data_IF_824220825640
#
_entry.id   IF_824220825640
#
_cell.length_a   1.000
_cell.length_b   1.000
_cell.length_c   1.000
_cell.angle_alpha   90.00
_cell.angle_beta   90.00
_cell.angle_gamma   90.00
#
_symmetry.space_group_name_H-M   'P 1'
#
loop_
_entity.id
_entity.type
_entity.pdbx_description
1 polymer ?
#
# COMPACT_ATOMS: atom_id res chain seq x y z
N UNK A 1 14.03 -28.53 4.43
CA UNK A 1 13.00 -27.00 5.31
C UNK A 1 13.97 -25.91 5.26
N UNK A 2 13.74 -25.02 4.64
CA UNK A 2 14.41 -23.77 4.73
C UNK A 2 13.58 -22.32 5.54
N UNK A 3 13.92 -21.34 6.22
CA UNK A 3 13.56 -20.19 7.04
C UNK A 3 14.10 -18.59 5.83
N UNK A 4 13.39 -17.84 5.29
CA UNK A 4 13.80 -16.62 5.26
C UNK A 4 13.20 -15.63 5.76
N UNK A 5 14.40 -14.67 6.00
CA UNK A 5 13.68 -13.45 6.98
C UNK A 5 13.93 -12.44 5.77
N UNK A 6 13.43 -11.64 5.70
CA UNK A 6 13.82 -10.46 4.82
C UNK A 6 13.05 -9.11 5.17
N UNK A 7 14.22 -8.50 5.61
CA UNK A 7 14.04 -7.25 5.70
C UNK A 7 13.58 -6.53 4.63
N UNK A 8 12.92 -5.40 4.21
CA UNK A 8 12.53 -4.76 3.07
C UNK A 8 12.15 -3.29 3.17
N UNK A 9 12.40 -2.68 2.34
CA UNK A 9 11.89 -1.46 1.60
C UNK A 9 10.83 -1.62 0.23
N UNK A 10 9.86 -0.86 0.46
CA UNK A 10 8.73 -0.71 -0.25
C UNK A 10 7.99 0.09 -0.86
N UNK A 11 7.67 0.65 -1.86
CA UNK A 11 6.95 1.76 -2.11
C UNK A 11 5.44 1.22 -3.10
N UNK A 12 4.61 2.47 -2.52
CA UNK A 12 3.08 2.12 -3.54
C UNK A 12 3.32 2.59 -5.17
N UNK A 13 2.93 2.03 -5.90
CA UNK A 13 2.51 2.40 -7.56
C UNK A 13 0.81 2.53 -7.78
N UNK A 14 0.77 3.37 -8.05
CA UNK A 14 -0.61 3.41 -9.26
C UNK A 14 -1.57 4.14 -8.02
N UNK A 15 -0.98 5.06 -6.81
CA UNK A 15 -1.67 5.80 -6.28
C UNK A 15 -1.71 7.01 -7.06
N UNK A 16 -3.38 7.80 -6.42
CA UNK A 16 -3.70 9.37 -7.25
C UNK A 16 -3.24 10.27 -6.60
N UNK A 17 -2.96 10.41 -5.16
CA UNK A 17 -2.39 11.25 -4.51
C UNK A 17 -1.44 11.37 -3.93
N UNK A 18 -1.35 10.34 -2.97
CA UNK A 18 -0.01 9.73 -2.31
C UNK A 18 0.47 8.79 -2.61
N UNK A 19 2.04 8.68 -2.69
CA UNK A 19 2.27 7.89 -2.44
C UNK A 19 3.22 7.14 -1.34
N UNK A 20 3.03 5.80 -0.85
CA UNK A 20 3.96 5.44 0.64
C UNK A 20 4.72 4.58 0.37
N UNK A 21 6.27 5.60 1.38
CA UNK A 21 6.96 4.70 1.34
C UNK A 21 7.46 3.47 2.34
N UNK A 22 7.16 2.83 2.56
CA UNK A 22 7.31 1.28 3.75
C UNK A 22 8.35 0.66 3.74
N UNK A 23 8.56 0.38 5.15
CA UNK A 23 9.77 -0.91 6.08
C UNK A 23 8.92 -1.64 6.62
N UNK A 24 9.82 -2.51 6.24
CA UNK A 24 9.20 -3.70 7.01
C UNK A 24 9.64 -5.09 6.90
N UNK A 25 9.23 -6.42 7.36
CA UNK A 25 9.82 -7.42 7.00
C UNK A 25 8.79 -8.23 6.72
N UNK A 26 9.74 -9.68 6.16
CA UNK A 26 8.82 -10.91 5.62
C UNK A 26 9.66 -11.85 6.10
N UNK A 27 8.79 -12.95 6.61
CA UNK A 27 9.19 -14.48 7.19
C UNK A 27 8.34 -15.12 6.48
N UNK A 28 9.57 -16.33 5.21
CA UNK A 28 9.24 -17.55 4.58
C UNK A 28 9.23 -18.50 5.42
N UNK A 29 8.48 -19.62 5.29
CA UNK A 29 8.85 -20.96 5.73
C UNK A 29 8.79 -21.67 4.29
N UNK A 30 9.90 -22.35 3.66
CA UNK A 30 9.90 -23.52 3.04
C UNK A 30 9.91 -25.05 3.42
N UNK A 31 8.33 -25.32 3.76
CA UNK A 31 8.62 -27.01 3.72
C UNK A 31 8.80 -27.65 2.33
N UNK A 32 8.48 -27.35 1.15
CA UNK A 32 8.88 -28.15 -0.27
C UNK A 32 9.85 -27.35 -0.72
N UNK A 33 10.49 -28.31 -1.95
CA UNK A 33 11.27 -27.00 -2.48
C UNK A 33 10.74 -26.02 -3.36
N UNK A 34 9.59 -26.37 -3.57
CA UNK A 34 8.31 -25.38 -4.78
C UNK A 34 7.78 -24.53 -3.68
N UNK A 35 7.00 -25.02 -2.42
CA UNK A 35 5.86 -24.30 -1.97
C UNK A 35 6.21 -23.52 -0.44
N UNK A 36 5.78 -22.70 -0.13
CA UNK A 36 6.12 -22.09 1.09
C UNK A 36 4.98 -21.30 1.55
N UNK A 37 5.06 -20.85 2.92
CA UNK A 37 4.28 -19.93 3.29
C UNK A 37 4.78 -19.07 4.05
N UNK A 38 4.56 -17.95 4.08
CA UNK A 38 4.98 -16.32 3.98
C UNK A 38 3.89 -15.73 5.25
N UNK A 39 4.67 -15.00 6.40
CA UNK A 39 4.37 -14.00 6.86
C UNK A 39 4.62 -12.66 6.94
N UNK A 40 4.37 -11.25 6.34
CA UNK A 40 4.62 -10.27 6.20
C UNK A 40 4.19 -8.87 6.26
N UNK A 41 4.64 -8.09 7.05
CA UNK A 41 4.49 -6.71 7.50
C UNK A 41 5.05 -5.10 7.51
N UNK A 42 4.49 -4.26 7.20
CA UNK A 42 5.29 -2.98 7.52
C UNK A 42 4.73 -1.89 7.53
N UNK A 43 5.25 -0.55 7.89
CA UNK A 43 4.68 0.31 8.81
C UNK A 43 4.86 1.37 7.49
N UNK A 44 4.13 2.39 6.98
CA UNK A 44 4.65 3.89 5.90
C UNK A 44 4.73 4.64 6.88
N UNK A 45 6.35 5.27 6.59
CA UNK A 45 7.41 5.81 7.28
C UNK A 45 7.71 7.31 6.59
N UNK A 46 6.94 7.38 5.17
CA UNK A 46 6.82 8.53 4.72
C UNK A 46 6.01 8.37 3.57
N UNK A 47 5.47 9.60 3.12
CA UNK A 47 4.50 9.76 1.78
C UNK A 47 5.22 10.96 0.96
N UNK A 48 4.78 10.70 -0.46
CA UNK A 48 4.97 11.48 -1.36
C UNK A 48 3.96 12.30 -2.23
N UNK A 49 3.74 13.03 -1.78
CA UNK A 49 2.55 13.77 -3.06
C UNK A 49 2.80 13.66 -4.62
N UNK A 50 1.93 13.44 -4.95
CA UNK A 50 1.87 13.18 -6.37
C UNK A 50 1.89 14.65 -7.20
N UNK A 51 1.92 14.44 -8.06
CA UNK A 51 2.19 15.98 -9.00
C UNK A 51 0.59 16.08 -9.12
N UNK A 52 -0.61 15.22 -9.12
CA UNK A 52 -2.22 15.42 -9.26
C UNK A 52 -2.59 16.26 -7.65
N UNK A 53 -1.94 15.65 -6.69
CA UNK A 53 -2.04 16.24 -5.44
C UNK A 53 -1.57 17.78 -5.35
N UNK A 54 -0.70 17.52 -5.73
CA UNK A 54 0.15 19.29 -6.09
C UNK A 54 -0.50 20.26 -6.83
N UNK A 55 -1.28 19.74 -8.20
CA UNK A 55 -1.49 20.29 -8.51
C UNK A 55 -2.99 21.03 -8.37
N UNK A 56 -3.77 20.26 -7.49
CA UNK A 56 -4.87 20.60 -6.58
C UNK A 56 -4.60 21.62 -5.29
N UNK A 57 -3.61 21.27 -4.78
CA UNK A 57 -3.39 22.47 -3.98
C UNK A 57 -2.69 23.70 -4.82
N UNK A 58 -2.23 23.73 -5.78
CA UNK A 58 -1.45 25.17 -6.62
C UNK A 58 -2.53 25.75 -7.01
N UNK A 59 -3.62 25.09 -7.70
CA UNK A 59 -4.05 25.38 -8.88
C UNK A 59 -5.89 24.77 -8.71
N UNK A 60 -6.56 24.33 -7.54
CA UNK A 60 -7.19 23.87 -7.22
C UNK A 60 -8.20 25.27 -6.97
N UNK A 61 -9.65 25.44 -7.36
CA UNK A 61 -10.38 26.26 -7.39
C UNK A 61 -11.55 25.89 -6.34
N UNK A 62 -11.44 26.51 -4.94
CA UNK A 62 -12.76 26.32 -3.89
C UNK A 62 -14.14 27.07 -4.18
N UNK A 63 -14.55 26.83 -4.58
CA UNK A 63 -16.33 27.83 -5.04
C UNK A 63 -17.19 27.01 -3.87
N UNK A 64 -18.62 27.59 -3.46
CA UNK A 64 -19.26 26.66 -2.71
C UNK A 64 -20.20 25.40 -3.53
N UNK A 65 -19.58 25.09 -4.55
CA UNK A 65 -20.45 23.56 -5.09
C UNK A 65 -19.03 22.95 -4.15
N UNK A 66 -18.28 22.86 -4.55
CA UNK A 66 -16.71 21.65 -3.94
C UNK A 66 -16.53 22.03 -2.78
N UNK A 67 -17.33 22.66 -1.80
CA UNK A 67 -16.53 23.56 -0.46
C UNK A 67 -16.71 22.22 0.78
N UNK A 68 -17.42 21.21 -0.06
CA UNK A 68 -17.57 19.89 0.67
C UNK A 68 -16.08 19.12 0.42
N UNK A 69 -15.57 18.76 -0.69
CA UNK A 69 -14.61 18.01 -1.30
C UNK A 69 -13.32 18.85 -1.10
N UNK A 70 -13.08 20.18 -1.67
CA UNK A 70 -12.03 21.08 -1.00
C UNK A 70 -12.43 22.26 -0.78
N UNK A 71 -12.43 21.91 1.32
CA UNK A 71 -12.37 23.86 1.91
C UNK A 71 -11.32 23.98 1.72
N UNK A 72 -10.61 23.78 1.43
CA UNK A 72 -8.95 24.56 1.53
C UNK A 72 -8.32 23.83 0.46
N UNK A 73 -7.75 24.42 -0.47
CA UNK A 73 -6.76 23.88 -1.62
C UNK A 73 -5.43 23.30 -1.24
N UNK A 74 -4.72 23.79 -0.10
CA UNK A 74 -3.62 24.45 0.65
C UNK A 74 -3.51 22.72 1.33
N UNK A 75 -4.42 22.35 2.53
CA UNK A 75 -4.58 21.22 3.08
C UNK A 75 -5.58 20.50 2.09
N UNK A 76 -5.76 20.12 0.71
CA UNK A 76 -5.87 18.94 0.06
C UNK A 76 -4.88 17.80 0.48
N UNK A 77 -3.65 17.77 0.38
CA UNK A 77 -2.96 16.52 0.28
C UNK A 77 -3.26 15.90 2.26
N UNK A 78 -3.39 17.45 2.99
CA UNK A 78 -3.72 16.38 4.82
C UNK A 78 -5.50 15.92 4.58
N UNK A 79 -6.30 15.81 3.84
CA UNK A 79 -7.55 15.34 3.19
C UNK A 79 -7.40 13.83 2.79
N UNK A 80 -6.64 13.58 2.04
CA UNK A 80 -6.09 12.47 0.69
C UNK A 80 -6.16 11.10 1.52
N UNK A 81 -7.02 9.96 1.58
CA UNK A 81 -6.59 9.01 2.22
C UNK A 81 -5.18 8.44 2.16
N UNK A 82 -4.74 7.21 3.33
CA UNK A 82 -3.30 6.88 3.40
C UNK A 82 -3.80 5.49 4.27
N UNK A 83 -2.66 4.76 3.45
CA UNK A 83 -2.59 3.53 3.81
C UNK A 83 -1.12 3.05 4.94
N UNK A 84 -1.16 3.54 6.71
CA UNK A 84 -0.32 3.21 7.95
C UNK A 84 0.42 2.21 7.73
N UNK A 85 -0.29 1.07 7.75
CA UNK A 85 0.53 -0.05 7.96
C UNK A 85 0.07 -1.25 7.08
N UNK A 86 0.83 -2.21 6.74
CA UNK A 86 0.31 -3.52 6.45
C UNK A 86 0.84 -4.63 6.60
N UNK A 87 0.06 -5.87 6.58
CA UNK A 87 0.22 -6.98 6.84
C UNK A 87 -0.32 -8.29 5.91
N UNK A 88 0.18 -9.16 5.98
CA UNK A 88 -0.43 -10.11 4.89
C UNK A 88 -0.21 -11.99 5.54
N UNK A 89 -0.16 -12.85 5.16
CA UNK A 89 -0.06 -14.11 5.24
C UNK A 89 -0.53 -14.61 3.74
N UNK A 90 0.90 -15.39 3.05
CA UNK A 90 0.98 -15.27 2.04
C UNK A 90 1.33 -17.35 1.59
N UNK A 91 0.78 -17.72 0.78
CA UNK A 91 1.82 -19.08 0.35
C UNK A 91 2.06 -18.73 -0.92
N UNK A 92 3.55 -19.27 -0.99
CA UNK A 92 4.28 -19.36 -2.02
C UNK A 92 4.56 -20.51 -2.69
N UNK A 93 4.47 -20.47 -3.99
CA UNK A 93 5.15 -21.02 -5.06
C UNK A 93 6.13 -21.05 -5.92
N UNK A 94 7.12 -21.79 -6.09
CA UNK A 94 8.42 -21.27 -6.64
C UNK A 94 8.86 -22.38 -7.67
N UNK A 95 8.13 -22.18 -9.11
CA UNK A 95 8.21 -23.12 -10.38
C UNK A 95 9.32 -23.04 -10.98
N UNK A 96 10.14 -21.63 -10.80
CA UNK A 96 11.45 -21.76 -11.09
C UNK A 96 12.61 -21.37 -10.41
N UNK A 97 13.66 -22.58 -11.01
CA UNK A 97 14.89 -22.48 -10.27
C UNK A 97 16.05 -22.66 -10.88
N UNK A 98 16.85 -21.89 -11.12
CA UNK A 98 18.09 -21.59 -11.75
C UNK A 98 19.54 -20.61 -11.45
N UNK A 99 20.55 -21.56 -11.80
CA UNK A 99 21.13 -20.60 -11.86
C UNK A 99 21.44 -19.50 -13.06
N UNK A 100 21.86 -18.14 -12.70
CA UNK A 100 21.33 -17.13 -14.10
C UNK A 100 23.42 -16.60 -13.78
N UNK A 101 24.22 -16.79 -15.00
CA UNK A 101 25.43 -16.16 -15.20
C UNK A 101 25.28 -14.42 -15.75
N UNK A 102 25.63 -13.89 -14.98
CA UNK A 102 25.57 -12.30 -15.22
C UNK A 102 27.19 -12.24 -15.99
N UNK A 103 27.04 -11.83 -17.16
CA UNK A 103 28.43 -11.12 -17.93
C UNK A 103 29.26 -12.45 -17.89
N UNK A 104 29.20 -13.52 -18.22
CA UNK A 104 29.33 -15.13 -18.33
C UNK A 104 30.79 -14.86 -16.85
N UNK A 105 30.79 -13.97 -15.85
CA UNK A 105 31.43 -14.09 -14.64
C UNK A 105 31.21 -14.12 -13.21
N UNK A 106 29.68 -14.08 -13.14
CA UNK A 106 29.06 -13.53 -11.91
C UNK A 106 27.86 -14.85 -12.31
N UNK A 107 28.10 -15.98 -11.02
CA UNK A 107 27.05 -16.86 -11.03
C UNK A 107 26.16 -16.97 -9.66
N UNK A 108 25.02 -16.23 -10.08
CA UNK A 108 24.01 -15.98 -8.79
C UNK A 108 22.58 -17.45 -8.92
N UNK A 109 22.11 -17.83 -8.04
CA UNK A 109 20.86 -18.45 -7.59
C UNK A 109 19.86 -17.93 -7.64
N UNK A 110 19.09 -18.14 -9.07
CA UNK A 110 17.64 -17.50 -8.92
C UNK A 110 16.90 -18.11 -8.51
N UNK A 111 15.81 -17.10 -8.07
CA UNK A 111 14.32 -18.15 -7.73
C UNK A 111 13.60 -16.80 -8.34
N UNK A 112 12.37 -17.76 -9.23
CA UNK A 112 11.36 -16.95 -9.54
C UNK A 112 9.79 -17.26 -8.52
N UNK A 113 9.40 -16.88 -8.37
CA UNK A 113 8.41 -17.46 -7.01
C UNK A 113 6.98 -16.51 -7.08
N UNK A 114 5.89 -17.01 -7.43
CA UNK A 114 4.29 -16.73 -7.49
C UNK A 114 4.08 -16.75 -6.21
N UNK A 115 2.59 -15.78 -5.35
CA UNK A 115 2.58 -16.21 -4.05
C UNK A 115 0.85 -15.59 -4.27
N UNK A 116 -0.07 -15.86 -3.38
CA UNK A 116 -1.38 -15.51 -3.01
C UNK A 116 -1.66 -15.70 -1.81
N UNK A 117 -2.46 -14.73 -1.44
CA UNK A 117 -2.59 -14.86 0.14
C UNK A 117 -3.75 -13.46 0.25
N UNK A 118 -3.68 -13.50 1.68
CA UNK A 118 -4.65 -12.22 2.26
C UNK A 118 -3.72 -11.14 2.80
N UNK A 119 -4.45 -10.04 2.51
CA UNK A 119 -3.57 -8.72 3.10
C UNK A 119 -4.59 -7.97 4.16
N UNK A 120 -4.41 -7.59 4.99
CA UNK A 120 -4.72 -6.64 5.91
C UNK A 120 -3.93 -5.08 6.18
N UNK A 121 -4.58 -4.08 5.85
CA UNK A 121 -4.42 -2.80 5.43
C UNK A 121 -4.93 -1.97 6.56
N UNK A 122 -3.88 -0.72 7.32
CA UNK A 122 -4.47 -0.15 7.97
C UNK A 122 -4.68 1.55 7.56
N UNK A 123 -6.12 1.52 6.96
CA UNK A 123 -6.45 2.16 6.21
C UNK A 123 -6.71 3.74 7.13
N UNK A 124 -5.89 4.91 6.80
CA UNK A 124 -6.78 6.05 7.37
C UNK A 124 -7.08 6.86 6.28
N UNK A 125 -8.38 7.50 6.59
CA UNK A 125 -9.38 8.74 5.76
C UNK A 125 -9.60 9.74 5.97
N UNK A 126 -10.26 10.16 5.43
CA UNK A 126 -11.05 11.37 5.79
C UNK A 126 -12.04 10.84 7.13
N UNK A 127 -12.31 11.63 8.08
CA UNK A 127 -13.76 11.09 9.07
C UNK A 127 -14.84 11.92 8.39
N UNK A 128 -15.66 10.73 8.60
CA UNK A 128 -17.43 10.49 8.15
C UNK A 128 -17.90 12.83 8.70
N UNK A 129 -18.03 13.09 6.97
CA UNK A 129 -18.36 14.51 7.11
C UNK A 129 -19.92 14.92 6.10
N UNK A 130 -20.89 15.59 6.81
CA UNK A 130 -21.85 16.06 6.30
C UNK A 130 -22.10 17.51 5.83
N UNK A 131 -22.31 17.58 4.26
CA UNK A 131 -22.36 18.87 3.94
C UNK A 131 -24.15 18.94 4.16
N UNK A 132 -24.12 20.19 4.69
CA UNK A 132 -26.12 20.57 4.69
C UNK A 132 -26.49 21.37 3.30
N UNK A 133 -27.34 20.38 2.76
CA UNK A 133 -28.03 21.17 1.25
C UNK A 133 -28.70 22.12 2.06
N UNK A 134 -28.57 23.55 1.91
CA UNK A 134 -29.43 24.78 2.14
C UNK A 134 -30.44 24.53 0.90
N UNK A 135 -31.99 24.88 0.89
CA UNK A 135 -32.58 24.62 0.21
C UNK A 135 -32.31 26.18 -0.63
N UNK A 136 -31.97 25.68 -2.51
CA UNK A 136 -31.90 26.30 -3.78
C UNK A 136 -29.83 26.69 -3.62
N UNK A 137 -29.17 26.50 -2.96
CA UNK A 137 -27.58 26.17 -2.66
C UNK A 137 -26.93 25.58 -2.72
N UNK A 138 -26.00 25.66 -3.80
CA UNK A 138 -24.64 24.91 -3.11
C UNK A 138 -24.04 24.22 -2.55
N UNK A 139 -24.09 23.19 -1.87
CA UNK A 139 -23.63 22.56 -0.41
C UNK A 139 -22.86 23.04 0.29
N UNK A 140 -23.17 23.91 1.05
CA UNK A 140 -22.51 25.03 2.14
C UNK A 140 -22.64 23.85 3.71
N UNK A 141 -21.34 23.93 4.66
CA UNK A 141 -21.41 23.38 5.77
C UNK A 141 -22.01 24.55 6.39
N UNK A 142 -23.19 25.02 6.33
CA UNK A 142 -24.32 25.55 7.05
C UNK A 142 -23.55 26.22 8.36
N UNK A 143 -23.47 27.59 8.54
CA UNK A 143 -23.48 27.94 9.99
C UNK A 143 -21.82 28.79 10.69
N UNK A 144 -21.80 29.94 11.31
CA UNK A 144 -20.35 30.60 11.44
C UNK A 144 -19.66 30.10 12.15
N UNK A 145 -18.37 29.70 11.52
CA UNK A 145 -17.17 28.61 12.15
C UNK A 145 -17.22 27.86 11.48
N UNK A 146 -16.45 28.13 9.94
CA UNK A 146 -16.45 26.82 8.75
C UNK A 146 -16.01 25.50 9.39
N UNK A 147 -16.95 24.67 9.48
CA UNK A 147 -16.85 23.23 9.94
C UNK A 147 -16.13 22.17 8.95
N UNK A 148 -16.32 22.57 7.54
CA UNK A 148 -15.06 21.95 6.23
C UNK A 148 -14.04 21.85 6.80
N UNK A 149 -13.37 22.98 7.48
CA UNK A 149 -11.89 23.21 7.19
C UNK A 149 -11.37 22.38 8.40
N UNK A 150 -12.37 22.21 9.66
CA UNK A 150 -11.75 21.31 10.17
C UNK A 150 -11.91 19.73 10.02
N UNK A 151 -12.60 19.43 9.27
CA UNK A 151 -13.13 18.51 8.38
C UNK A 151 -12.39 18.05 7.44
N UNK A 152 -11.66 18.76 6.82
CA UNK A 152 -9.82 18.37 6.15
C UNK A 152 -9.55 17.82 7.14
N UNK A 153 -9.07 18.20 8.04
CA UNK A 153 -8.26 17.11 9.18
C UNK A 153 -8.94 16.27 10.06
N UNK A 154 -10.03 16.08 10.22
CA UNK A 154 -10.00 15.05 10.69
C UNK A 154 -10.64 13.85 10.23
N UNK A 155 -9.94 12.55 10.99
CA UNK A 155 -9.35 11.46 10.34
C UNK A 155 -9.95 10.05 11.35
N UNK A 156 -10.67 9.26 9.97
CA UNK A 156 -10.97 7.49 10.84
C UNK A 156 -10.17 6.78 10.39
N UNK A 157 -9.98 5.90 11.61
CA UNK A 157 -8.80 4.66 11.24
C UNK A 157 -9.81 3.58 11.03
N UNK A 158 -9.67 2.63 9.71
CA UNK A 158 -9.73 1.28 9.77
C UNK A 158 -8.87 0.01 9.38
N UNK A 159 -9.54 -1.10 9.75
CA UNK A 159 -8.40 -2.23 8.87
C UNK A 159 -9.33 -2.41 7.45
N UNK A 160 -8.73 -2.63 6.06
CA UNK A 160 -9.37 -3.46 5.68
C UNK A 160 -8.36 -4.72 5.50
N UNK A 161 -9.23 -5.56 4.71
CA UNK A 161 -9.07 -6.97 4.45
C UNK A 161 -9.23 -7.16 2.74
N UNK A 162 -8.09 -7.64 1.63
CA UNK A 162 -8.25 -8.01 1.01
C UNK A 162 -7.30 -8.90 0.02
N UNK A 163 -7.30 -9.44 -0.93
CA UNK A 163 -6.68 -10.87 -1.09
C UNK A 163 -5.39 -10.04 -1.47
N UNK A 164 -4.60 -10.60 -1.92
CA UNK A 164 -2.72 -10.30 -2.15
C UNK A 164 -2.44 -11.14 -2.63
N UNK A 165 -1.70 -10.74 -3.88
CA UNK A 165 -1.13 -11.68 -4.82
C UNK A 165 0.06 -10.89 -5.58
N UNK A 166 0.95 -11.90 -6.18
CA UNK A 166 2.11 -10.98 -7.00
C UNK A 166 3.02 -11.90 -7.35
N UNK A 167 4.37 -11.44 -7.91
CA UNK A 167 5.55 -12.28 -8.29
C UNK A 167 6.46 -11.60 -7.37
N UNK A 168 7.71 -12.48 -7.03
CA UNK A 168 8.60 -12.28 -6.57
C UNK A 168 10.00 -12.69 -7.65
N UNK A 169 10.95 -12.19 -7.58
CA UNK A 169 12.40 -12.69 -8.13
C UNK A 169 13.25 -12.20 -6.68
N UNK A 170 14.09 -13.60 -6.56
CA UNK A 170 14.88 -13.57 -6.26
C UNK A 170 16.66 -13.97 -6.29
N UNK A 171 17.71 -13.01 -5.91
CA UNK A 171 18.67 -13.53 -6.57
C UNK A 171 20.03 -13.88 -5.62
N UNK A 172 20.45 -14.68 -5.00
CA UNK A 172 21.13 -14.97 -4.17
C UNK A 172 22.68 -15.34 -4.51
N UNK A 173 23.63 -14.16 -3.50
CA UNK A 173 24.62 -14.20 -3.58
C UNK A 173 25.94 -15.44 -3.11
N UNK A 174 25.37 -15.66 -1.76
CA UNK A 174 26.07 -16.64 -0.88
C UNK A 174 24.57 -17.42 -0.54
N UNK A 175 25.39 -18.54 0.10
CA UNK A 175 24.36 -19.14 0.45
C UNK A 175 23.40 -19.27 1.57
N UNK A 176 23.88 -17.81 2.82
CA UNK A 176 22.99 -17.14 3.44
C UNK A 176 22.13 -15.41 3.11
N UNK A 177 22.82 -15.21 1.96
CA UNK A 177 22.40 -14.12 1.06
C UNK A 177 21.93 -13.64 0.30
N UNK A 178 20.47 -12.71 0.41
CA UNK A 178 20.21 -12.75 -1.26
C UNK A 178 19.41 -11.28 -1.49
N UNK A 179 19.45 -10.83 -2.59
CA UNK A 179 18.23 -9.61 -2.59
C UNK A 179 16.93 -10.49 -3.03
N UNK A 180 15.76 -9.49 -3.10
CA UNK A 180 14.69 -9.85 -3.38
C UNK A 180 14.16 -8.43 -4.73
N UNK A 181 13.37 -8.66 -4.92
CA UNK A 181 12.22 -7.73 -5.78
C UNK A 181 11.12 -8.38 -5.76
N UNK A 182 10.06 -7.81 -5.61
CA UNK A 182 8.57 -8.03 -5.18
C UNK A 182 7.29 -6.96 -5.77
N UNK A 183 6.69 -7.58 -7.05
CA UNK A 183 5.49 -6.91 -7.17
C UNK A 183 4.46 -7.43 -6.52
N UNK A 184 3.46 -6.86 -5.95
CA UNK A 184 2.00 -6.99 -4.46
C UNK A 184 1.52 -6.00 -5.61
N UNK A 185 0.09 -7.18 -5.66
CA UNK A 185 -1.08 -6.03 -5.85
C UNK A 185 -2.47 -6.66 -5.46
N UNK A 186 -3.08 -5.31 -4.72
CA UNK A 186 -4.29 -6.12 -3.16
C UNK A 186 -5.15 -5.01 -3.67
N UNK A 187 -6.01 -5.32 -4.34
CA UNK A 187 -7.19 -4.55 -4.53
C UNK A 187 -8.07 -4.19 -3.42
N UNK A 188 -8.39 -2.97 -2.96
CA UNK A 188 -9.05 -2.95 -2.04
C UNK A 188 -9.97 -1.46 -2.41
N UNK A 189 -11.26 -1.50 -1.38
CA UNK A 189 -11.89 -0.06 -1.59
C UNK A 189 -11.48 1.07 -0.44
N UNK A 190 -11.33 2.09 -0.78
CA UNK A 190 -11.04 3.63 0.28
C UNK A 190 -11.15 4.71 -0.03
N UNK A 191 -11.74 5.52 -0.05
CA UNK A 191 -11.59 7.30 -0.35
C UNK A 191 -10.30 7.78 -0.68
N UNK A 192 -9.91 7.87 -1.58
CA UNK A 192 -8.24 8.53 -1.44
C UNK A 192 -8.07 9.96 -1.56
N UNK A 193 -9.10 10.43 -2.11
CA UNK A 193 -9.48 11.65 -2.24
C UNK A 193 -9.93 12.55 -0.87
N UNK A 194 -10.85 12.17 -0.33
CA UNK A 194 -11.43 12.41 1.25
C UNK A 194 -12.17 12.71 0.23
N UNK A 195 -13.25 12.97 -0.17
CA UNK A 195 -13.96 13.76 -1.22
C UNK A 195 -15.59 12.78 -0.88
N UNK A 196 -16.61 13.37 -1.28
CA UNK A 196 -17.56 12.62 -2.07
C UNK A 196 -17.82 12.55 -3.55
N UNK A 197 -17.57 11.23 -3.45
CA UNK A 197 -17.65 11.06 -5.12
C UNK A 197 -19.01 10.33 -5.57
N UNK A 198 -19.97 10.26 -4.54
CA UNK A 198 -21.34 9.68 -5.15
C UNK A 198 -22.22 10.93 -4.93
N UNK A 199 -21.89 12.41 -4.54
CA UNK A 199 -22.43 13.54 -4.46
C UNK A 199 -23.83 13.48 -3.62
N UNK A 200 -23.69 12.75 -2.96
CA UNK A 200 -25.53 12.62 -1.56
C UNK A 200 -25.07 13.92 -1.07
N UNK A 201 -23.99 14.39 -0.89
CA UNK A 201 -23.60 15.55 0.13
C UNK A 201 -23.08 15.36 1.26
N UNK A 202 -22.59 13.48 1.65
CA UNK A 202 -21.91 13.01 2.48
C UNK A 202 -20.69 12.50 2.23
N UNK A 203 -19.35 12.78 3.41
CA UNK A 203 -18.15 12.12 3.04
C UNK A 203 -18.76 10.95 4.01
N UNK A 204 -18.47 9.23 3.37
CA UNK A 204 -19.09 8.62 4.29
C UNK A 204 -18.22 7.07 3.51
N UNK A 205 -18.86 5.77 3.86
CA UNK A 205 -18.08 4.50 3.09
C UNK A 205 -18.56 4.22 2.18
N UNK A 206 -19.70 5.19 1.75
CA UNK A 206 -20.31 4.74 0.15
C UNK A 206 -19.04 5.65 -0.64
N UNK A 207 -18.23 6.36 -0.34
CA UNK A 207 -17.16 7.31 -0.88
C UNK A 207 -16.16 6.27 -1.71
N UNK A 208 -16.34 5.31 -1.00
CA UNK A 208 -15.37 4.34 -1.47
C UNK A 208 -14.74 3.68 -2.29
N UNK A 209 -14.06 3.90 -3.49
CA UNK A 209 -13.73 3.95 -4.50
C UNK A 209 -13.12 2.39 -4.60
N UNK A 210 -13.12 1.34 -5.34
CA UNK A 210 -12.37 0.23 -5.85
C UNK A 210 -11.23 0.60 -6.46
N UNK A 211 -10.18 0.32 -5.92
CA UNK A 211 -8.94 0.48 -6.86
C UNK A 211 -7.68 -0.88 -6.09
N UNK A 212 -7.06 -1.02 -7.68
CA UNK A 212 -5.93 -1.99 -7.78
C UNK A 212 -4.68 -0.96 -7.72
N UNK A 213 -4.28 -1.45 -5.90
CA UNK A 213 -3.19 -0.93 -5.07
C UNK A 213 -2.30 -1.74 -5.48
N UNK A 214 -0.78 -1.31 -5.98
CA UNK A 214 -0.06 -2.48 -5.95
C UNK A 214 1.27 -1.64 -5.24
N UNK A 215 2.07 -2.55 -5.27
CA UNK A 215 3.66 -2.22 -4.58
C UNK A 215 4.49 -2.93 -4.82
N UNK A 216 5.95 -2.35 -4.81
CA UNK A 216 6.76 -3.01 -5.52
C UNK A 216 8.14 -2.78 -4.47
N UNK A 217 8.22 -3.77 -4.06
CA UNK A 217 9.43 -3.97 -2.54
C UNK A 217 11.21 -4.49 -3.33
N UNK A 218 11.89 -4.49 -2.31
CA UNK A 218 12.82 -4.29 -1.94
C UNK A 218 13.31 -4.86 -1.20
N UNK A 219 13.92 -6.13 -0.92
CA UNK A 219 14.38 -6.83 0.47
C UNK A 219 15.71 -7.79 0.11
N UNK A 220 16.33 -7.97 1.35
CA UNK A 220 17.45 -8.62 1.63
C UNK A 220 16.70 -9.75 2.06
N UNK A 221 17.27 -11.23 1.30
CA UNK A 221 16.96 -12.15 1.72
C UNK A 221 18.10 -12.74 3.21
N UNK A 222 18.02 -13.40 4.36
CA UNK A 222 18.77 -14.16 5.04
C UNK A 222 18.03 -15.34 5.88
N UNK A 223 18.85 -16.61 4.89
CA UNK A 223 18.63 -17.75 4.80
C UNK A 223 18.77 -18.63 6.15
N UNK A 224 17.88 -19.08 7.22
CA UNK A 224 18.00 -20.01 8.03
C UNK A 224 17.76 -21.21 7.70
N UNK A 225 18.63 -22.81 8.16
CA UNK A 225 19.96 -22.55 9.18
C UNK A 225 21.18 -22.02 8.07
N UNK A 226 22.16 -21.10 8.16
CA UNK A 226 23.26 -21.34 7.22
C UNK A 226 23.86 -22.82 6.84
N UNK A 227 23.74 -23.39 7.37
CA UNK A 227 23.97 -24.70 7.02
C UNK A 227 23.15 -25.92 7.17
N UNK A 228 22.41 -26.35 6.18
CA UNK A 228 21.71 -27.66 6.36
C UNK A 228 22.75 -28.77 6.77
N UNK A 229 22.20 -29.74 7.98
CA UNK A 229 23.28 -30.39 8.57
C UNK A 229 22.41 -31.56 7.51
N UNK A 230 23.30 -31.85 6.42
CA UNK A 230 23.34 -33.21 5.73
C UNK A 230 23.37 -34.26 6.90
N UNK A 231 22.09 -34.56 7.32
CA UNK A 231 22.92 -36.01 8.11
C UNK A 231 22.74 -36.80 7.37
N UNK A 232 24.40 -37.75 6.95
CA UNK A 232 24.91 -38.99 6.71
C UNK A 232 23.66 -39.91 7.24
#
# INVERSE_FOLDING_TARGET
MRLHVEPFFAFTIGDEYARSLIVGAEARFHFLDWLGIGGWGGYTVGKLDTNLAKEVRDKGVTTNANRLDLPSRERFPDQTGRVNWWSGVELHFVPFRGKLAMFQKIFFDADLDFFVGAAFLGVEERADTVGRPAAGEVLFCDTPGDLCLPSQLARSKRTAVAPSFGVAFSAFFQDFLGISFRWRGIPFKYNTGGTDNNNDGQIDSNDRLKQFNSMFTVGLIFVLPPKTKTTD
#
